data_IF_577874671112
#
_entry.id   IF_577874671112
#
_cell.length_a   1.000
_cell.length_b   1.000
_cell.length_c   1.000
_cell.angle_alpha   90.00
_cell.angle_beta   90.00
_cell.angle_gamma   90.00
#
_symmetry.space_group_name_H-M   'P 1'
#
loop_
_entity.id
_entity.type
_entity.pdbx_description
1 polymer ?
#
# COMPACT_ATOMS: atom_id res chain seq x y z
N UNK A 1 14.95 26.87 -15.66
CA UNK A 1 13.88 26.57 -14.56
C UNK A 1 14.22 24.86 -14.41
N UNK A 2 14.32 24.33 -14.98
CA UNK A 2 14.73 22.60 -15.03
C UNK A 2 15.99 22.38 -14.47
N UNK A 3 16.61 23.04 -14.90
CA UNK A 3 17.68 22.84 -14.20
C UNK A 3 18.02 23.07 -12.48
N UNK A 4 17.48 24.01 -12.40
CA UNK A 4 17.18 24.44 -10.65
C UNK A 4 16.34 23.09 -9.79
N UNK A 5 15.16 22.85 -10.73
CA UNK A 5 14.48 21.76 -9.83
C UNK A 5 14.82 20.56 -9.94
N UNK A 6 16.23 20.32 -11.09
CA UNK A 6 16.87 18.80 -10.69
C UNK A 6 17.74 18.56 -9.68
N UNK A 7 18.60 20.24 -9.45
CA UNK A 7 19.22 20.25 -8.46
C UNK A 7 18.81 20.56 -7.18
N UNK A 8 17.42 20.81 -6.89
CA UNK A 8 16.67 21.08 -5.80
C UNK A 8 16.34 19.35 -5.06
N UNK A 9 15.94 18.67 -6.24
CA UNK A 9 15.71 17.11 -6.12
C UNK A 9 16.94 16.33 -5.67
N UNK A 10 18.02 17.06 -6.38
CA UNK A 10 19.57 16.36 -5.89
C UNK A 10 19.94 16.92 -4.57
N UNK A 11 19.89 18.01 -4.24
CA UNK A 11 20.27 18.58 -3.30
C UNK A 11 18.89 18.29 -1.56
N UNK A 12 18.42 17.06 -1.64
CA UNK A 12 17.68 16.86 -0.82
C UNK A 12 18.38 16.78 1.04
N UNK A 13 19.01 17.32 1.39
CA UNK A 13 19.82 17.18 2.92
C UNK A 13 18.72 16.39 3.87
N UNK A 14 16.87 16.51 3.00
CA UNK A 14 15.98 16.19 3.66
C UNK A 14 15.20 14.94 2.49
N UNK A 15 15.86 13.96 2.56
CA UNK A 15 15.29 13.11 1.73
C UNK A 15 14.46 11.62 2.18
N UNK A 16 13.60 11.70 1.98
CA UNK A 16 12.19 11.16 2.18
C UNK A 16 12.79 9.25 1.73
N UNK A 17 14.31 9.25 1.48
CA UNK A 17 15.01 8.02 1.40
C UNK A 17 15.94 7.67 2.05
N UNK A 18 16.28 8.41 3.36
CA UNK A 18 17.28 8.01 4.34
C UNK A 18 16.99 7.19 4.59
N UNK A 19 17.89 6.08 5.53
CA UNK A 19 17.33 5.09 6.71
C UNK A 19 17.00 4.88 7.47
N UNK A 20 16.80 5.97 8.09
CA UNK A 20 16.17 6.53 9.32
C UNK A 20 14.43 6.60 8.96
N UNK A 21 14.34 7.08 7.73
CA UNK A 21 13.16 7.52 7.24
C UNK A 21 12.51 6.00 6.74
N UNK A 22 13.21 5.25 6.70
CA UNK A 22 12.56 3.74 6.15
C UNK A 22 12.67 3.18 7.43
N UNK A 23 13.10 3.47 8.46
CA UNK A 23 13.27 2.82 9.74
C UNK A 23 11.68 3.22 10.60
N UNK A 24 11.37 4.90 10.44
CA UNK A 24 10.61 5.39 10.69
C UNK A 24 9.11 4.54 10.01
N UNK A 25 9.00 4.41 9.24
CA UNK A 25 8.23 4.00 8.03
C UNK A 25 7.81 2.35 8.97
N UNK A 26 8.55 1.66 8.67
CA UNK A 26 9.01 0.49 9.25
C UNK A 26 8.53 0.52 10.88
N UNK A 27 8.79 0.74 11.67
CA UNK A 27 8.13 1.04 12.93
C UNK A 27 6.47 1.70 12.77
N UNK A 28 5.96 2.61 12.99
CA UNK A 28 5.00 2.68 12.08
C UNK A 28 3.88 1.76 11.73
N UNK A 29 4.59 1.26 10.21
CA UNK A 29 3.86 -0.33 10.17
C UNK A 29 3.50 -0.92 10.46
N UNK A 30 4.55 -1.99 11.48
CA UNK A 30 4.32 -2.57 12.25
C UNK A 30 3.63 -2.57 13.62
N UNK A 31 4.07 -0.98 13.79
CA UNK A 31 3.33 -0.55 15.43
C UNK A 31 2.25 -0.40 14.78
N UNK A 32 1.55 0.24 13.98
CA UNK A 32 0.19 -0.10 13.32
C UNK A 32 -0.41 -1.09 12.99
N UNK A 33 0.49 -2.11 12.79
CA UNK A 33 -0.19 -3.63 12.53
C UNK A 33 -0.89 -3.95 14.09
N UNK A 34 0.61 -3.65 14.79
CA UNK A 34 0.13 -3.98 16.34
C UNK A 34 -1.02 -3.64 17.06
N UNK A 35 -0.92 -2.29 16.57
CA UNK A 35 -2.01 -1.65 17.74
C UNK A 35 -3.29 -1.86 16.57
N UNK A 36 -3.92 -1.75 15.45
CA UNK A 36 -5.20 -2.65 15.16
C UNK A 36 -5.46 -3.81 15.74
N UNK A 37 -4.62 -5.21 15.47
CA UNK A 37 -4.39 -6.16 16.06
C UNK A 37 -4.97 -6.30 17.77
N UNK A 38 -4.58 -4.98 18.42
CA UNK A 38 -4.58 -5.11 20.15
C UNK A 38 -6.29 -4.12 20.09
N UNK A 39 -6.59 -3.40 19.44
CA UNK A 39 -7.48 -2.35 19.71
C UNK A 39 -9.17 -2.85 18.82
N UNK A 40 -9.01 -3.55 17.63
CA UNK A 40 -9.77 -3.94 16.56
C UNK A 40 -10.44 -5.96 16.74
N UNK A 41 -11.61 -5.80 16.52
CA UNK A 41 -11.82 -7.34 15.99
C UNK A 41 -11.01 -7.80 14.92
N UNK A 42 -10.59 -8.80 14.66
CA UNK A 42 -9.76 -9.93 13.66
C UNK A 42 -10.86 -10.19 12.94
N UNK A 43 -11.74 -9.45 12.53
CA UNK A 43 -12.79 -9.93 11.46
C UNK A 43 -12.13 -9.51 9.86
N UNK A 44 -12.84 -10.21 8.64
CA UNK A 44 -12.06 -9.79 7.20
C UNK A 44 -11.58 -8.74 7.76
N UNK A 45 -12.10 -7.45 7.48
CA UNK A 45 -11.39 -6.42 7.54
C UNK A 45 -9.96 -5.85 8.56
N UNK A 46 -10.19 -6.13 9.46
CA UNK A 46 -8.96 -6.28 10.37
C UNK A 46 -7.93 -7.11 10.18
N UNK A 47 -8.25 -8.63 9.83
CA UNK A 47 -7.25 -9.19 9.19
C UNK A 47 -6.65 -8.44 7.75
N UNK A 48 -7.26 -8.10 6.62
CA UNK A 48 -6.86 -7.16 5.53
C UNK A 48 -6.07 -6.20 5.75
N UNK A 49 -6.36 -5.34 6.80
CA UNK A 49 -5.37 -3.94 7.67
C UNK A 49 -4.25 -4.83 7.64
N UNK A 50 -4.47 -5.58 8.60
CA UNK A 50 -3.16 -6.05 9.68
C UNK A 50 -2.27 -6.35 8.31
N UNK A 51 -2.55 -7.17 7.74
CA UNK A 51 -2.10 -7.89 6.15
C UNK A 51 -1.24 -6.91 5.36
N UNK A 52 -2.07 -5.65 4.94
CA UNK A 52 -1.19 -4.46 4.30
C UNK A 52 -0.32 -3.72 5.10
N UNK A 53 -0.47 -3.87 6.26
CA UNK A 53 0.66 -2.76 6.92
C UNK A 53 2.00 -3.74 7.51
N UNK A 54 1.23 -5.33 7.26
CA UNK A 54 2.90 -6.04 7.73
C UNK A 54 3.89 -5.98 6.15
N UNK A 55 2.97 -6.20 5.03
CA UNK A 55 3.25 -6.40 3.99
C UNK A 55 4.12 -5.10 3.36
N UNK A 56 3.53 -3.55 3.76
CA UNK A 56 4.19 -2.34 3.75
C UNK A 56 5.44 -2.37 4.49
N UNK A 57 5.48 -2.89 5.71
CA UNK A 57 6.89 -3.06 6.89
C UNK A 57 7.78 -3.68 6.30
N UNK A 58 7.27 -5.01 5.99
CA UNK A 58 8.28 -5.92 5.33
C UNK A 58 9.28 -5.51 4.24
N UNK A 59 8.51 -4.57 3.11
CA UNK A 59 9.26 -3.80 2.50
C UNK A 59 10.35 -3.01 2.66
N UNK A 60 10.01 -1.88 3.64
CA UNK A 60 10.39 -1.35 4.61
C UNK A 60 12.01 -1.86 5.17
N UNK A 61 11.70 -3.27 5.96
CA UNK A 61 12.41 -3.97 6.65
C UNK A 61 13.58 -4.34 5.93
N UNK A 62 12.90 -4.79 4.51
CA UNK A 62 14.12 -5.52 3.80
C UNK A 62 14.69 -4.62 2.89
N UNK A 63 14.45 -3.17 2.32
CA UNK A 63 15.48 -1.93 2.04
C UNK A 63 16.22 -1.38 3.30
N UNK A 64 15.70 -1.06 4.10
CA UNK A 64 16.80 -1.09 5.73
C UNK A 64 17.29 -1.58 6.15
N UNK A 65 17.56 -3.26 5.79
CA UNK A 65 18.95 -4.39 5.63
C UNK A 65 19.92 -3.82 4.76
N UNK A 66 19.27 -4.10 3.79
CA UNK A 66 19.68 -4.00 2.16
C UNK A 66 20.82 -2.77 2.02
N UNK A 67 20.38 -1.84 2.60
CA UNK A 67 21.25 -0.05 2.80
C UNK A 67 21.72 0.11 3.86
N UNK A 68 21.21 -0.20 4.69
CA UNK A 68 21.59 -0.07 6.53
C UNK A 68 22.71 -0.80 6.93
N UNK A 69 22.71 -2.29 6.84
CA UNK A 69 23.38 -3.31 7.15
C UNK A 69 24.33 -4.08 6.14
N UNK A 70 23.85 -3.42 4.64
CA UNK A 70 25.03 -3.97 3.91
C UNK A 70 24.79 -5.56 3.77
N UNK A 71 23.49 -6.25 3.76
CA UNK A 71 23.38 -7.57 4.28
C UNK A 71 23.79 -8.41 3.05
N UNK A 72 24.00 -9.88 3.35
CA UNK A 72 24.62 -10.32 2.65
C UNK A 72 23.44 -11.66 2.18
N UNK A 73 22.52 -11.40 2.44
CA UNK A 73 21.02 -12.16 1.69
C UNK A 73 20.16 -11.71 0.56
N UNK A 74 19.24 -11.99 0.23
CA UNK A 74 18.72 -10.89 -1.36
C UNK A 74 17.72 -10.78 -0.89
N UNK A 75 17.73 -9.97 -0.09
CA UNK A 75 16.79 -8.99 0.89
C UNK A 75 15.53 -8.30 -0.26
N UNK A 76 16.16 -7.78 -1.67
CA UNK A 76 15.54 -7.59 -2.48
C UNK A 76 14.19 -8.34 -2.95
N UNK A 77 14.54 -9.54 -3.07
CA UNK A 77 13.51 -10.60 -3.38
C UNK A 77 12.36 -10.90 -2.54
N UNK A 78 12.75 -10.41 -1.44
CA UNK A 78 11.71 -10.25 -0.09
C UNK A 78 10.88 -9.09 -0.60
N UNK A 79 11.62 -7.94 -0.47
CA UNK A 79 10.96 -6.83 -0.66
C UNK A 79 9.75 -6.60 -2.07
N UNK A 80 10.24 -7.44 -3.42
CA UNK A 80 9.34 -7.72 -4.33
C UNK A 80 8.44 -8.55 -4.30
N UNK A 81 8.19 -9.50 -3.09
CA UNK A 81 7.49 -10.39 -3.10
C UNK A 81 6.16 -9.97 -1.94
N UNK A 82 7.12 -9.01 -1.00
CA UNK A 82 6.04 -8.16 -0.19
C UNK A 82 5.60 -7.43 -1.29
N UNK A 83 6.09 -6.49 -1.81
CA UNK A 83 5.31 -4.93 -2.66
C UNK A 83 4.18 -5.86 -3.55
N UNK A 84 4.28 -7.02 -3.59
CA UNK A 84 3.36 -7.41 -4.90
C UNK A 84 2.40 -8.22 -4.33
N UNK A 85 2.09 -8.07 -3.34
CA UNK A 85 0.60 -8.30 -2.15
C UNK A 85 -0.36 -7.26 -2.15
N UNK A 86 0.61 -6.42 -1.96
CA UNK A 86 -0.26 -4.63 -1.84
C UNK A 86 -1.94 -4.72 -2.24
N UNK A 87 -1.26 -4.69 -4.14
CA UNK A 87 -2.55 -4.47 -4.72
C UNK A 87 -3.62 -5.56 -4.56
N UNK A 88 -3.36 -6.84 -4.54
CA UNK A 88 -4.25 -8.04 -3.89
C UNK A 88 -5.60 -7.76 -2.49
N UNK A 89 -4.42 -7.40 -1.55
CA UNK A 89 -4.86 -7.23 -0.57
C UNK A 89 -5.58 -6.41 0.02
N UNK A 90 -5.50 -5.23 -0.73
CA UNK A 90 -5.83 -3.42 -0.70
C UNK A 90 -7.49 -3.91 -1.45
N UNK A 91 -7.54 -4.52 -2.94
CA UNK A 91 -8.82 -4.62 -3.56
C UNK A 91 -9.57 -5.41 -2.77
N UNK A 92 -9.02 -7.10 -2.24
CA UNK A 92 -9.83 -7.43 -0.89
C UNK A 92 -10.18 -6.54 0.07
N UNK A 93 -9.45 -5.65 0.09
CA UNK A 93 -10.05 -4.92 1.81
C UNK A 93 -11.35 -4.07 1.03
N UNK A 94 -10.86 -3.24 0.19
CA UNK A 94 -12.06 -2.58 -0.33
C UNK A 94 -13.13 -3.48 -0.69
N UNK A 95 -13.37 -4.72 -1.31
CA UNK A 95 -14.68 -5.34 -1.58
C UNK A 95 -14.92 -6.22 -0.17
N UNK A 96 -14.45 -6.03 0.86
CA UNK A 96 -14.49 -6.59 2.43
C UNK A 96 -15.47 -5.37 2.74
N UNK A 97 -15.12 -3.90 2.60
CA UNK A 97 -15.68 -2.92 3.04
C UNK A 97 -16.66 -2.88 2.72
N UNK A 98 -16.96 -2.77 1.46
CA UNK A 98 -18.23 -2.64 0.43
C UNK A 98 -19.34 -4.02 0.77
N UNK A 99 -18.77 -5.05 1.49
CA UNK A 99 -19.90 -6.01 1.43
C UNK A 99 -19.88 -6.74 0.47
N UNK A 100 -18.94 -6.93 -0.55
CA UNK A 100 -19.30 -7.60 -1.99
C UNK A 100 -18.60 -8.66 -1.82
N UNK A 101 -18.56 -9.72 -2.34
CA UNK A 101 -17.94 -11.09 -2.50
C UNK A 101 -17.91 -11.38 -4.54
N UNK A 102 -16.57 -11.28 -4.79
CA UNK A 102 -16.79 -11.83 -6.35
C UNK A 102 -14.92 -12.67 -5.75
N UNK A 103 -15.69 -13.92 -5.88
CA UNK A 103 -14.69 -15.46 -5.70
C UNK A 103 -13.81 -15.30 -7.06
N UNK A 104 -14.39 -15.28 -8.12
CA UNK A 104 -13.38 -15.36 -9.32
C UNK A 104 -12.50 -14.08 -9.56
N UNK A 105 -13.01 -12.76 -8.86
CA UNK A 105 -11.97 -12.04 -9.55
C UNK A 105 -10.70 -11.83 -8.48
N UNK A 106 -10.89 -12.20 -6.96
CA UNK A 106 -10.52 -12.82 -5.83
C UNK A 106 -9.00 -13.22 -6.63
N UNK A 107 -9.96 -14.96 -6.90
CA UNK A 107 -8.38 -16.00 -7.54
C UNK A 107 -7.77 -15.51 -8.30
N UNK A 108 -8.41 -14.97 -9.68
CA UNK A 108 -7.62 -14.34 -10.34
C UNK A 108 -6.60 -13.73 -10.04
N UNK A 109 -6.98 -12.59 -8.95
CA UNK A 109 -5.83 -12.12 -8.59
C UNK A 109 -4.78 -12.37 -8.04
N UNK A 110 -5.21 -13.50 -6.77
CA UNK A 110 -3.69 -14.00 -5.98
C UNK A 110 -3.35 -15.23 -6.66
N UNK A 111 -3.83 -15.78 -8.09
CA UNK A 111 -2.57 -16.74 -8.66
C UNK A 111 -1.87 -16.00 -9.53
N UNK A 112 -2.38 -14.81 -10.25
CA UNK A 112 -1.27 -13.92 -10.83
C UNK A 112 -0.60 -13.63 -9.55
N UNK A 113 -1.31 -12.98 -8.43
CA UNK A 113 0.06 -12.35 -7.40
C UNK A 113 0.95 -13.25 -7.04
N UNK A 114 0.59 -14.78 -7.26
CA UNK A 114 1.54 -15.87 -6.38
C UNK A 114 2.33 -16.32 -7.43
N UNK A 115 2.16 -16.07 -8.64
CA UNK A 115 2.96 -16.39 -10.17
C UNK A 115 4.01 -15.30 -9.73
N UNK A 116 3.61 -14.35 -9.63
CA UNK A 116 5.13 -13.14 -9.58
C UNK A 116 5.62 -13.35 -8.47
N UNK A 117 4.78 -13.78 -7.37
CA UNK A 117 5.81 -13.89 -5.97
C UNK A 117 6.92 -14.77 -6.09
N UNK A 118 5.96 -15.88 -6.81
CA UNK A 118 7.22 -17.35 -6.86
C UNK A 118 8.45 -16.79 -8.07
N UNK A 119 8.05 -16.11 -9.37
CA UNK A 119 9.51 -15.35 -10.05
C UNK A 119 10.20 -14.70 -9.06
N UNK A 120 9.57 -13.86 -8.44
CA UNK A 120 10.49 -12.86 -7.61
C UNK A 120 11.30 -13.79 -6.36
N UNK A 121 10.58 -14.65 -5.89
CA UNK A 121 11.69 -15.30 -4.83
C UNK A 121 12.41 -16.20 -5.34
N UNK A 122 12.49 -16.93 -6.99
CA UNK A 122 13.23 -18.35 -7.65
C UNK A 122 14.07 -17.49 -8.83
N UNK A 123 13.88 -16.56 -9.31
CA UNK A 123 14.56 -16.12 -10.60
C UNK A 123 15.58 -15.42 -10.16
N UNK A 124 16.81 -16.44 -10.11
CA UNK A 124 18.71 -16.25 -9.87
C UNK A 124 18.81 -15.02 -11.15
N UNK A 125 18.27 -14.85 -11.73
CA UNK A 125 18.86 -14.15 -12.78
C UNK A 125 17.79 -12.61 -12.97
N UNK A 126 16.92 -12.83 -12.40
CA UNK A 126 15.38 -11.40 -12.43
C UNK A 126 15.63 -10.33 -12.14
N UNK A 127 16.72 -9.96 -11.10
CA UNK A 127 17.17 -8.66 -10.37
C UNK A 127 18.23 -9.20 -9.95
N UNK A 128 19.18 -8.01 -10.06
CA UNK A 128 20.58 -7.20 -10.13
C UNK A 128 20.43 -6.37 -9.01
N UNK A 129 19.99 -6.23 -7.97
CA UNK A 129 19.89 -5.22 -7.16
C UNK A 129 20.39 -5.28 -6.04
N UNK A 130 22.09 -5.03 -6.28
CA UNK A 130 23.02 -5.29 -5.41
C UNK A 130 23.90 -4.16 -5.17
N UNK A 131 23.16 -2.92 -5.36
CA UNK A 131 23.84 -1.25 -5.50
C UNK A 131 22.93 -0.68 -4.41
N UNK A 132 23.03 -0.11 -3.40
CA UNK A 132 22.93 0.74 -2.84
C UNK A 132 24.34 1.88 -3.44
N UNK A 133 23.65 2.95 -4.62
CA UNK A 133 24.48 3.20 -4.99
C UNK A 133 24.65 4.93 -4.60
N UNK A 134 26.43 4.43 -3.84
CA UNK A 134 27.19 5.28 -3.17
C UNK A 134 27.32 6.24 -2.46
N UNK A 135 28.32 6.69 -1.62
CA UNK A 135 28.23 7.11 -0.07
C UNK A 135 27.74 8.77 0.07
N UNK A 136 27.04 9.14 -0.99
CA UNK A 136 26.40 10.25 -0.67
C UNK A 136 25.02 10.77 -1.44
N UNK A 137 24.77 9.59 -1.82
CA UNK A 137 23.36 9.56 -2.45
C UNK A 137 22.78 8.39 -1.68
N UNK A 138 21.84 8.05 -0.80
CA UNK A 138 20.72 7.92 -0.07
C UNK A 138 19.51 7.51 -1.27
N UNK A 139 19.40 6.53 -1.98
CA UNK A 139 18.56 6.22 -2.42
C UNK A 139 18.32 4.85 -3.58
N UNK A 140 18.03 3.41 -2.89
CA UNK A 140 17.97 2.41 -3.95
C UNK A 140 17.29 2.45 -4.76
N UNK A 141 18.09 1.81 -6.03
CA UNK A 141 17.61 1.27 -7.02
C UNK A 141 17.44 -0.18 -7.40
N UNK A 142 16.65 -0.78 -7.19
CA UNK A 142 16.22 -1.87 -7.84
C UNK A 142 16.53 -2.19 -9.16
N UNK A 143 17.26 -2.66 -9.72
CA UNK A 143 17.08 -3.28 -10.95
C UNK A 143 17.03 -4.55 -11.28
N UNK A 144 16.19 -4.68 -11.88
CA UNK A 144 15.86 -6.37 -12.68
C UNK A 144 15.96 -5.64 -14.06
N UNK A 145 15.61 -7.41 -14.70
CA UNK A 145 15.34 -7.37 -16.16
C UNK A 145 14.48 -6.29 -16.63
N UNK A 146 14.96 -5.86 -17.98
CA UNK A 146 13.89 -4.52 -18.63
C UNK A 146 12.79 -5.45 -19.00
N UNK A 147 12.47 -6.79 -19.26
CA UNK A 147 11.21 -7.16 -19.98
C UNK A 147 10.41 -7.93 -18.66
N UNK A 148 10.87 -8.12 -17.51
CA UNK A 148 10.15 -8.65 -16.17
C UNK A 148 9.70 -7.03 -15.81
N UNK A 149 9.95 -6.34 -15.50
CA UNK A 149 9.90 -4.98 -15.33
C UNK A 149 8.87 -4.27 -15.76
N UNK A 150 8.63 -4.31 -17.64
CA UNK A 150 7.06 -3.90 -17.97
C UNK A 150 5.94 -5.03 -17.78
N UNK A 151 6.10 -6.07 -17.45
CA UNK A 151 5.29 -7.18 -17.33
C UNK A 151 4.97 -6.84 -15.62
N UNK A 152 5.92 -6.55 -14.80
CA UNK A 152 5.66 -6.04 -13.51
C UNK A 152 4.47 -4.98 -13.38
N UNK A 153 5.38 -4.10 -13.74
CA UNK A 153 4.81 -2.87 -13.75
C UNK A 153 3.29 -2.20 -14.33
N UNK A 154 3.43 -3.30 -15.67
CA UNK A 154 1.46 -3.34 -15.96
C UNK A 154 0.92 -4.48 -15.00
N UNK A 155 1.27 -5.11 -14.33
CA UNK A 155 0.45 -6.03 -13.32
C UNK A 155 0.24 -4.86 -12.56
N UNK A 156 1.54 -4.05 -11.59
CA UNK A 156 1.16 -3.61 -10.22
C UNK A 156 0.48 -1.86 -10.26
N UNK A 157 0.75 -1.70 -11.90
CA UNK A 157 -0.30 -0.35 -12.19
C UNK A 157 -1.69 -0.68 -12.44
N UNK A 158 -2.03 -1.95 -12.73
CA UNK A 158 -3.49 -1.95 -13.51
C UNK A 158 -4.06 -2.20 -12.07
N UNK A 159 -3.46 -3.28 -11.21
CA UNK A 159 -4.37 -3.86 -10.05
C UNK A 159 -4.45 -2.01 -9.03
N UNK A 160 -3.23 -1.49 -9.01
CA UNK A 160 -3.72 -0.17 -8.34
C UNK A 160 -4.87 0.35 -8.68
N UNK A 161 -5.05 0.81 -10.41
CA UNK A 161 -5.73 1.40 -10.95
C UNK A 161 -7.43 0.68 -10.81
N UNK A 162 -7.27 -0.31 -10.58
CA UNK A 162 -8.41 -1.34 -10.19
C UNK A 162 -8.85 -1.53 -8.72
N UNK A 163 -7.99 -1.81 -7.90
CA UNK A 163 -8.16 -1.02 -6.30
C UNK A 163 -8.88 0.32 -6.37
N UNK A 164 -8.31 1.44 -6.80
CA UNK A 164 -9.05 2.96 -7.02
C UNK A 164 -10.36 2.66 -7.40
N UNK A 165 -10.62 2.36 -8.46
CA UNK A 165 -11.58 2.07 -9.28
C UNK A 165 -12.85 1.57 -8.76
N UNK A 166 -12.00 0.57 -8.24
CA UNK A 166 -13.39 -0.49 -6.89
C UNK A 166 -13.83 0.28 -5.79
N UNK A 167 -13.13 0.81 -5.24
CA UNK A 167 -12.62 1.86 -3.99
C UNK A 167 -13.99 3.07 -4.18
N UNK A 168 -13.71 3.58 -5.39
CA UNK A 168 -14.50 4.82 -5.49
C UNK A 168 -15.95 4.60 -6.05
N UNK A 169 -15.84 3.55 -7.00
CA UNK A 169 -17.24 3.31 -7.29
C UNK A 169 -18.21 2.40 -5.97
N UNK A 170 -17.80 1.40 -5.58
CA UNK A 170 -18.40 1.30 -4.08
C UNK A 170 -18.73 2.15 -2.73
N UNK A 171 -17.45 3.24 -2.81
CA UNK A 171 -17.81 4.45 -2.30
C UNK A 171 -19.07 5.48 -2.47
N UNK A 172 -19.16 5.24 -3.80
CA UNK A 172 -20.47 6.32 -4.41
C UNK A 172 -21.71 5.44 -4.17
N UNK A 173 -21.77 4.07 -4.27
CA UNK A 173 -23.09 2.83 -4.14
C UNK A 173 -23.04 2.87 -2.67
N UNK A 174 -22.27 3.26 -1.62
CA UNK A 174 -22.08 3.06 -0.25
C UNK A 174 -23.10 3.90 0.76
N UNK A 175 -24.31 3.08 1.06
CA UNK A 175 -25.95 4.22 1.55
C UNK A 175 -25.43 4.32 3.36
N UNK A 176 -24.22 3.95 3.24
CA UNK A 176 -23.58 4.52 4.79
C UNK A 176 -22.25 5.11 4.79
N UNK A 177 -22.49 6.66 4.96
CA UNK A 177 -21.69 7.34 5.33
C UNK A 177 -19.93 6.89 5.61
N UNK A 178 -20.20 5.65 6.75
CA UNK A 178 -19.06 5.51 7.27
C UNK A 178 -18.14 5.34 6.18
N UNK A 179 -19.08 3.65 5.60
CA UNK A 179 -18.25 2.82 4.59
C UNK A 179 -17.85 3.93 3.20
N UNK A 180 -18.81 4.46 3.05
CA UNK A 180 -18.45 5.83 1.38
C UNK A 180 -16.99 6.21 2.10
N UNK A 181 -16.90 7.03 3.10
CA UNK A 181 -15.48 7.46 3.45
C UNK A 181 -14.55 6.64 3.71
N UNK A 182 -14.40 5.44 4.13
CA UNK A 182 -13.59 4.77 4.46
C UNK A 182 -12.94 3.67 3.10
N UNK A 183 -13.45 4.09 2.04
CA UNK A 183 -13.28 3.53 0.47
C UNK A 183 -12.61 4.85 -0.06
N UNK A 184 -13.17 5.92 -0.13
CA UNK A 184 -12.74 6.97 -0.51
C UNK A 184 -11.49 7.75 0.25
N UNK A 185 -10.82 7.44 1.46
CA UNK A 185 -9.61 7.28 2.25
C UNK A 185 -8.50 6.37 1.39
N UNK A 186 -9.69 5.35 1.03
CA UNK A 186 -8.29 4.25 0.96
C UNK A 186 -8.35 4.57 -0.64
N UNK A 187 -9.14 4.81 -1.75
CA UNK A 187 -8.89 5.56 -3.18
C UNK A 187 -7.74 6.74 -2.96
N UNK A 188 -7.92 7.31 -2.00
CA UNK A 188 -6.90 8.41 -1.70
C UNK A 188 -5.40 7.91 -1.66
N UNK A 189 -5.37 6.81 -0.41
CA UNK A 189 -4.21 6.12 -0.70
C UNK A 189 -3.35 5.56 -1.67
N UNK A 190 -4.47 4.78 -2.47
CA UNK A 190 -3.66 4.75 -3.69
C UNK A 190 -3.38 5.56 -5.11
N UNK A 191 -4.16 6.60 -4.89
CA UNK A 191 -3.77 7.73 -5.63
C UNK A 191 -2.92 8.27 -5.32
N UNK A 192 -2.40 8.58 -3.94
CA UNK A 192 -1.10 8.88 -3.34
C UNK A 192 -0.05 8.10 -3.84
N UNK A 193 -0.29 7.01 -3.96
CA UNK A 193 1.02 5.64 -5.12
C UNK A 193 1.40 5.46 -6.15
N UNK A 194 -0.01 5.99 -7.09
CA UNK A 194 0.25 6.34 -8.42
C UNK A 194 0.55 7.31 -9.01
N UNK A 195 -0.22 8.44 -8.30
CA UNK A 195 0.22 9.80 -8.96
C UNK A 195 1.40 10.17 -9.02
N UNK A 196 2.49 10.30 -8.25
CA UNK A 196 3.73 10.43 -8.14
C UNK A 196 4.65 10.03 -8.68
N UNK A 197 4.71 8.58 -8.90
CA UNK A 197 5.25 7.79 -9.60
C UNK A 197 4.80 7.86 -10.98
N UNK A 198 3.91 7.66 -11.46
CA UNK A 198 3.64 8.52 -13.30
C UNK A 198 4.20 9.35 -13.19
N UNK A 199 4.17 10.29 -12.55
CA UNK A 199 4.86 11.97 -12.84
C UNK A 199 5.92 12.03 -13.06
N UNK A 200 7.33 11.06 -11.89
CA UNK A 200 8.22 11.14 -12.30
C UNK A 200 8.41 10.42 -13.84
N UNK A 201 8.20 9.04 -13.97
CA UNK A 201 8.01 7.89 -14.92
C UNK A 201 7.75 8.54 -16.38
N UNK A 202 7.11 9.82 -16.39
CA UNK A 202 6.47 10.84 -17.34
C UNK A 202 7.76 12.09 -17.68
N UNK A 203 8.43 12.38 -16.95
CA UNK A 203 9.77 13.34 -16.88
C UNK A 203 10.92 12.69 -17.09
N UNK A 204 11.33 11.64 -16.57
CA UNK A 204 12.28 11.30 -17.04
C UNK A 204 12.04 9.65 -17.33
N UNK A 205 12.19 9.13 -18.33
CA UNK A 205 12.29 7.47 -18.32
C UNK A 205 13.39 6.52 -17.63
N UNK A 206 14.02 7.33 -17.50
CA UNK A 206 15.59 6.23 -16.91
C UNK A 206 14.94 6.21 -15.41
N UNK A 207 14.27 6.64 -14.92
CA UNK A 207 13.69 7.04 -13.53
C UNK A 207 12.96 5.64 -13.03
N UNK A 208 12.58 4.79 -14.00
CA UNK A 208 11.69 3.79 -13.84
C UNK A 208 12.33 2.61 -13.05
N UNK A 209 13.32 2.30 -12.98
CA UNK A 209 14.48 1.50 -12.06
C UNK A 209 14.32 2.17 -10.84
N UNK A 210 13.96 3.31 -10.45
CA UNK A 210 13.88 4.09 -9.24
C UNK A 210 12.16 3.94 -8.60
N UNK A 211 11.58 2.92 -9.81
CA UNK A 211 10.14 3.56 -9.16
C UNK A 211 9.43 2.72 -7.64
N UNK A 212 10.14 1.32 -7.72
CA UNK A 212 9.72 0.91 -5.87
C UNK A 212 10.25 1.66 -5.39
N UNK A 213 11.52 2.30 -4.75
CA UNK A 213 11.82 3.08 -4.03
C UNK A 213 10.96 4.75 -4.09
N UNK A 214 10.31 5.20 -5.12
CA UNK A 214 9.15 6.08 -5.17
C UNK A 214 8.33 5.66 -4.60
N UNK A 215 7.75 4.44 -4.48
CA UNK A 215 6.55 4.17 -3.70
C UNK A 215 6.81 3.90 -2.32
N UNK A 216 7.91 3.53 -2.13
CA UNK A 216 8.33 3.44 -0.66
C UNK A 216 8.12 4.71 0.31
N UNK A 217 8.59 5.68 -0.29
CA UNK A 217 8.11 7.46 0.52
C UNK A 217 6.63 7.42 0.47
N UNK A 218 6.09 6.94 -0.57
CA UNK A 218 4.38 7.16 -0.24
C UNK A 218 3.77 6.16 0.45
N UNK A 219 4.03 4.83 0.85
CA UNK A 219 4.32 4.25 1.74
C UNK A 219 3.60 4.42 3.32
N UNK A 220 4.31 5.18 3.74
CA UNK A 220 4.04 5.94 4.79
C UNK A 220 2.23 6.55 5.10
N UNK A 221 1.78 7.05 3.91
CA UNK A 221 0.90 7.76 3.48
C UNK A 221 -0.33 6.85 3.74
N UNK A 222 0.09 5.56 3.35
CA UNK A 222 -1.38 4.31 3.03
C UNK A 222 -1.11 3.94 4.30
N UNK A 223 -0.07 3.79 4.95
CA UNK A 223 -0.24 3.17 6.35
C UNK A 223 -1.34 4.21 7.06
N UNK A 224 -0.58 5.59 7.13
CA UNK A 224 -1.27 6.62 8.12
C UNK A 224 -2.89 6.53 7.72
N UNK A 225 -3.17 6.65 6.45
CA UNK A 225 -4.87 6.33 5.97
C UNK A 225 -5.37 5.31 6.62
N UNK A 226 -4.63 3.91 6.27
CA UNK A 226 -4.74 2.69 6.74
C UNK A 226 -5.60 2.70 8.43
N UNK A 227 -4.62 3.78 9.27
CA UNK A 227 -4.46 3.52 10.64
C UNK A 227 -5.76 4.79 11.37
N UNK A 228 -5.66 5.71 10.62
CA UNK A 228 -6.66 6.87 11.14
C UNK A 228 -7.57 6.91 10.74
N UNK A 229 -7.89 6.27 9.54
CA UNK A 229 -9.06 6.64 8.74
C UNK A 229 -10.14 5.35 8.36
N UNK A 230 -9.13 4.35 7.39
CA UNK A 230 -10.05 3.13 6.71
C UNK A 230 -10.97 2.44 8.21
N UNK A 231 -9.29 2.00 8.91
CA UNK A 231 -9.86 0.88 9.70
C UNK A 231 -11.08 1.52 11.09
N UNK A 232 -10.95 3.17 11.17
CA UNK A 232 -11.57 3.38 11.93
C UNK A 232 -12.82 3.61 11.62
N UNK A 233 -13.48 3.97 10.39
CA UNK A 233 -14.75 3.83 9.82
C UNK A 233 -14.72 2.59 9.27
N UNK A 234 -14.30 1.17 9.07
CA UNK A 234 -14.67 0.17 8.73
C UNK A 234 -14.69 -0.95 9.55
N UNK A 235 -13.71 -0.08 10.66
CA UNK A 235 -13.23 -1.71 11.44
C UNK A 235 -14.47 -1.91 12.73
N UNK A 236 -14.31 -2.99 13.30
CA UNK A 236 -15.29 -3.45 14.59
C UNK A 236 -14.53 -2.91 15.68
N UNK A 237 -14.71 -2.51 16.73
CA UNK A 237 -13.61 -2.19 17.79
C UNK A 237 -13.70 -3.18 18.98
N UNK A 238 -12.80 -3.73 19.54
CA UNK A 238 -12.68 -5.29 20.24
C UNK A 238 -13.84 -4.85 21.86
N UNK A 239 -14.69 -5.39 21.95
CA UNK A 239 -15.26 -5.74 23.19
C UNK A 239 -17.18 -4.61 22.64
N UNK A 240 -17.01 -4.13 20.90
CA UNK A 240 -18.44 -3.62 20.55
C UNK A 240 -19.25 -4.86 20.46
N UNK A 241 -20.53 -4.68 21.03
CA UNK A 241 -21.64 -5.47 20.55
C UNK A 241 -22.50 -5.31 19.11
N UNK A 242 -23.05 -5.92 18.62
CA UNK A 242 -23.58 -6.04 17.15
C UNK A 242 -24.90 -4.54 17.43
N UNK A 243 -25.00 -4.73 18.49
CA UNK A 243 -26.28 -3.23 18.76
C UNK A 243 -25.68 -2.11 18.94
N UNK A 244 -24.37 -1.36 19.14
CA UNK A 244 -23.49 -0.28 19.22
C UNK A 244 -22.77 -0.08 17.84
N UNK A 245 -22.64 -1.23 17.20
CA UNK A 245 -22.14 -1.06 16.10
C UNK A 245 -22.88 -0.44 15.11
N UNK A 246 -24.32 -0.95 15.19
CA UNK A 246 -25.92 -0.85 14.53
C UNK A 246 -26.02 0.57 14.50
N UNK A 247 -25.79 0.62 16.23
CA UNK A 247 -26.46 2.36 16.60
C UNK A 247 -25.73 3.37 16.23
N UNK A 248 -24.06 3.12 16.14
CA UNK A 248 -23.48 3.85 15.39
C UNK A 248 -23.37 4.35 14.15
N UNK A 249 -23.75 3.19 13.34
CA UNK A 249 -23.67 3.26 12.02
C UNK A 249 -24.90 4.25 11.41
N UNK A 250 -26.08 3.91 12.23
CA UNK A 250 -27.61 4.63 12.09
C UNK A 250 -26.76 6.49 12.13
N UNK A 251 -26.26 6.33 13.87
CA UNK A 251 -26.03 7.95 14.17
C UNK A 251 -25.30 8.65 12.80
N UNK A 252 -24.00 7.55 12.13
CA UNK A 252 -23.51 7.98 11.14
C UNK A 252 -23.88 8.89 9.63
N UNK A 253 -25.46 8.40 9.83
CA UNK A 253 -26.40 8.67 8.47
C UNK A 253 -27.61 9.36 8.98
N UNK A 254 -27.38 10.67 9.00
CA UNK A 254 -28.65 11.79 9.63
C UNK A 254 -29.78 11.57 8.38
N UNK A 255 -29.99 10.78 7.34
CA UNK A 255 -30.96 10.64 6.29
C UNK A 255 -31.60 9.49 6.28
N UNK A 256 -31.07 8.57 7.16
CA UNK A 256 -32.17 7.27 7.89
C UNK A 256 -32.80 7.27 9.21
N UNK A 257 -32.54 8.51 10.10
CA UNK A 257 -33.17 8.82 10.86
C UNK A 257 -34.54 9.81 11.17
N UNK A 258 -34.91 10.08 9.27
CA UNK A 258 -36.04 11.23 9.87
C UNK A 258 -37.15 10.35 9.22
N UNK A 259 -36.69 8.47 8.66
CA UNK A 259 -37.33 7.67 8.02
C UNK A 259 -38.31 6.58 9.05
N UNK A 260 -37.56 6.48 10.02
CA UNK A 260 -37.87 5.57 11.07
C UNK A 260 -39.43 6.04 12.37
N UNK A 261 -39.71 7.48 12.17
CA UNK A 261 -40.30 7.66 12.99
C UNK A 261 -41.89 7.67 13.06
N UNK A 262 -42.04 7.40 11.47
CA UNK A 262 -43.32 7.51 11.01
C UNK A 262 -44.04 6.04 10.72
#
# INVERSE_FOLDING_TARGET
>A
MLKRVRKAVQLGKIGCFSPEAMLATMVLEFGGALWVALRYRLNKVGWLTIGLLVFLGGMQMSEFILCGLGGGFPWYHIAYASITMLPPLGISLAMAIAGKKNLWAQIVMYVLCAAFVLYWLFAIHGVTGDKCEAPSSNWVVFQANTDAMWMYGTYYYVFLAIGTFVSLYWGYKADNHRTSWALYWLAIGYAVFILPTITVGLIDPATRSGIPSVMCGFAALLAVTLIFAVIRLAGTRRGETPAEVEARTKASNPAQAVHDDN
#
